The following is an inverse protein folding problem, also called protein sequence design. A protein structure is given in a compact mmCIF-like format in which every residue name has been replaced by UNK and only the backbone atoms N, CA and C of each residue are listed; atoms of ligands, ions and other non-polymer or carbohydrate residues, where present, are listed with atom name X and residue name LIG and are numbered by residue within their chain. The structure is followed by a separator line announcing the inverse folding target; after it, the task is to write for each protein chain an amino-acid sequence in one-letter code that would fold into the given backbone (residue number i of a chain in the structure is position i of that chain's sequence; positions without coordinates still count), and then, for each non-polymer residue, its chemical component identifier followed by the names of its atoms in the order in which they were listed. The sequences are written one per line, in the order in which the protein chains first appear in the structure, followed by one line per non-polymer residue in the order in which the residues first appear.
data_IF_313939097241
#
_entry.id   IF_313939097241
#
_cell.length_a   1.000
_cell.length_b   1.000
_cell.length_c   1.000
_cell.angle_alpha   90.00
_cell.angle_beta   90.00
_cell.angle_gamma   90.00
#
_symmetry.space_group_name_H-M   'P 1'
#
loop_
_entity.id
_entity.type
_entity.pdbx_description
1 polymer ?
#
# COMPACT_ATOMS: atom_id res chain seq x y z
N UNK A 1 2.36 -18.44 -17.80
CA UNK A 1 3.65 -17.38 -17.78
C UNK A 1 4.58 -17.99 -17.08
N UNK A 2 5.79 -18.52 -17.03
CA UNK A 2 7.18 -18.77 -16.08
C UNK A 2 7.91 -18.27 -16.64
N UNK A 3 8.55 -17.55 -15.93
CA UNK A 3 10.35 -16.70 -16.30
C UNK A 3 10.89 -17.55 -15.83
N UNK A 4 12.06 -18.45 -16.80
CA UNK A 4 13.26 -18.47 -15.91
C UNK A 4 14.36 -17.65 -16.19
N UNK A 5 15.00 -17.31 -14.77
CA UNK A 5 16.14 -15.99 -15.02
C UNK A 5 17.85 -16.90 -14.96
N UNK A 6 18.76 -16.57 -15.19
CA UNK A 6 19.92 -17.14 -15.09
C UNK A 6 20.62 -15.79 -14.03
N UNK A 7 21.57 -15.45 -13.27
CA UNK A 7 22.12 -15.04 -13.10
C UNK A 7 23.98 -14.98 -13.11
N UNK A 8 24.12 -14.22 -13.63
CA UNK A 8 25.64 -14.51 -14.35
C UNK A 8 26.89 -13.95 -13.21
N UNK A 9 27.81 -14.35 -13.77
CA UNK A 9 29.36 -14.08 -12.70
C UNK A 9 28.94 -13.03 -12.00
N UNK A 10 28.27 -11.83 -13.05
CA UNK A 10 28.82 -10.06 -12.79
C UNK A 10 27.32 -9.92 -11.85
N UNK A 11 26.53 -10.92 -11.45
CA UNK A 11 25.46 -10.60 -10.84
C UNK A 11 24.09 -9.67 -11.56
N UNK A 12 24.76 -9.87 -13.23
CA UNK A 12 23.57 -9.41 -14.16
C UNK A 12 22.34 -10.76 -14.29
N UNK A 13 20.88 -10.11 -14.03
CA UNK A 13 19.79 -11.34 -14.61
C UNK A 13 19.62 -11.30 -16.01
N UNK A 14 19.99 -12.32 -16.88
CA UNK A 14 18.95 -12.78 -17.83
C UNK A 14 18.18 -13.46 -18.07
N UNK A 15 16.95 -13.02 -18.99
CA UNK A 15 15.61 -13.95 -19.31
C UNK A 15 16.58 -15.19 -20.00
N UNK A 16 16.30 -16.41 -19.15
CA UNK A 16 16.92 -17.62 -20.20
C UNK A 16 15.55 -18.36 -21.09
N UNK A 17 14.75 -18.58 -20.33
CA UNK A 17 13.47 -19.01 -20.95
C UNK A 17 12.02 -18.33 -20.96
N UNK A 18 11.23 -17.94 -21.44
CA UNK A 18 9.60 -17.88 -21.53
C UNK A 18 9.35 -18.77 -21.73
N UNK A 19 8.12 -19.40 -20.89
CA UNK A 19 7.03 -20.23 -21.08
C UNK A 19 5.86 -19.43 -20.76
N UNK A 20 5.22 -19.27 -22.36
CA UNK A 20 4.29 -18.80 -22.36
C UNK A 20 3.01 -19.52 -21.94
N UNK A 21 3.20 -20.85 -22.40
CA UNK A 21 1.50 -22.08 -21.78
C UNK A 21 1.80 -21.97 -20.49
N UNK A 22 0.06 -22.25 -20.19
CA UNK A 22 -0.36 -22.29 -18.80
C UNK A 22 -1.16 -23.40 -18.42
N UNK A 23 -1.15 -24.25 -17.55
CA UNK A 23 -1.95 -25.40 -17.30
C UNK A 23 -3.43 -24.97 -16.77
N UNK A 24 -3.64 -23.71 -16.99
CA UNK A 24 -5.49 -23.10 -16.51
C UNK A 24 -5.58 -22.47 -17.27
N UNK A 25 -6.90 -21.85 -17.63
CA UNK A 25 -7.41 -20.50 -18.35
C UNK A 25 -6.84 -18.84 -17.69
N UNK A 26 -6.35 -18.24 -18.51
CA UNK A 26 -6.45 -16.64 -17.78
C UNK A 26 -7.07 -16.07 -17.40
N UNK A 27 -6.68 -15.27 -16.27
CA UNK A 27 -7.77 -14.65 -15.38
C UNK A 27 -8.99 -13.82 -16.61
N UNK A 28 -9.79 -13.91 -16.76
CA UNK A 28 -10.83 -12.99 -17.23
C UNK A 28 -10.89 -11.54 -16.78
N UNK A 29 -11.42 -10.60 -18.23
CA UNK A 29 -11.38 -9.14 -17.89
C UNK A 29 -12.06 -9.14 -16.82
N UNK A 30 -13.28 -9.19 -16.86
CA UNK A 30 -13.96 -9.21 -15.36
C UNK A 30 -13.42 -8.95 -14.15
N UNK A 31 -12.20 -10.54 -14.06
CA UNK A 31 -11.50 -10.51 -12.77
C UNK A 31 -10.12 -10.06 -12.81
N UNK A 32 -10.10 -9.11 -13.52
CA UNK A 32 -8.76 -8.11 -13.61
C UNK A 32 -8.82 -7.90 -12.33
N UNK A 33 -9.66 -6.98 -11.62
CA UNK A 33 -9.40 -6.53 -10.38
C UNK A 33 -9.40 -7.15 -9.35
N UNK A 34 -9.77 -8.27 -9.35
CA UNK A 34 -8.84 -9.16 -8.23
C UNK A 34 -7.70 -9.66 -8.53
N UNK A 35 -7.04 -9.26 -9.36
CA UNK A 35 -5.21 -9.61 -9.55
C UNK A 35 -4.29 -8.75 -8.67
N UNK A 36 -3.63 -8.91 -7.88
CA UNK A 36 -2.48 -8.12 -7.10
C UNK A 36 -1.68 -6.82 -8.08
N UNK A 37 -1.65 -7.36 -9.22
CA UNK A 37 -0.51 -6.68 -10.22
C UNK A 37 -1.80 -5.66 -11.08
N UNK A 38 -3.31 -5.60 -10.97
CA UNK A 38 -4.04 -4.69 -11.55
C UNK A 38 -4.53 -3.63 -10.14
N UNK A 39 -4.13 -4.35 -9.02
CA UNK A 39 -4.83 -3.60 -7.65
C UNK A 39 -3.94 -2.77 -7.39
N UNK A 40 -3.79 -1.17 -8.12
CA UNK A 40 -3.40 -0.47 -7.85
C UNK A 40 -3.66 1.38 -7.43
N UNK A 41 -3.70 1.49 -6.39
CA UNK A 41 -4.22 2.89 -6.08
C UNK A 41 -3.39 4.11 -6.56
N UNK A 42 -4.17 4.74 -7.57
CA UNK A 42 -3.60 6.23 -8.56
C UNK A 42 -3.52 6.80 -7.53
N UNK A 43 -2.50 8.48 -7.50
CA UNK A 43 -2.45 9.42 -6.62
C UNK A 43 -3.51 10.17 -6.94
N UNK A 44 -4.24 10.42 -7.53
CA UNK A 44 -5.83 10.51 -7.74
C UNK A 44 -6.32 10.26 -6.57
N UNK A 45 -7.01 8.71 -6.88
CA UNK A 45 -7.49 7.98 -5.82
C UNK A 45 -6.82 7.85 -4.55
N UNK A 46 -5.42 8.16 -4.34
CA UNK A 46 -5.24 8.33 -2.83
C UNK A 46 -5.28 9.42 -2.59
N UNK A 47 -5.47 10.57 -3.20
CA UNK A 47 -5.64 11.98 -2.37
C UNK A 47 -6.96 12.27 -2.18
N UNK A 48 -8.09 11.80 -3.19
CA UNK A 48 -9.16 12.07 -2.24
C UNK A 48 -9.33 10.61 -1.10
N UNK A 49 -8.82 9.66 -1.14
CA UNK A 49 -9.36 8.51 0.11
C UNK A 49 -8.51 8.99 1.21
N UNK A 50 -7.39 9.80 0.75
CA UNK A 50 -6.71 10.56 2.85
C UNK A 50 -7.91 11.93 2.48
N UNK A 51 -8.33 12.82 1.85
CA UNK A 51 -8.70 13.67 2.32
C UNK A 51 -9.60 13.68 2.73
N UNK A 52 -11.09 12.75 2.00
CA UNK A 52 -11.91 12.34 2.96
C UNK A 52 -12.38 11.44 4.31
N UNK A 53 -11.12 11.12 4.52
CA UNK A 53 -10.80 10.18 5.66
C UNK A 53 -9.81 11.13 7.02
N UNK A 54 -9.40 12.33 6.28
CA UNK A 54 -8.98 13.45 6.97
C UNK A 54 -10.34 14.41 7.33
N UNK A 55 -11.22 14.31 6.98
CA UNK A 55 -12.86 15.01 6.93
C UNK A 55 -13.46 13.85 7.73
N UNK A 56 -13.38 13.30 8.60
CA UNK A 56 -13.63 12.07 9.14
C UNK A 56 -14.86 11.14 8.73
N UNK A 57 -14.65 11.21 7.06
CA UNK A 57 -15.49 10.16 6.42
C UNK A 57 -14.97 8.41 6.43
N UNK A 58 -16.07 7.83 6.77
CA UNK A 58 -15.27 6.00 6.54
C UNK A 58 -14.58 6.03 5.48
N UNK A 59 -13.11 4.91 5.81
CA UNK A 59 -12.88 4.61 4.49
C UNK A 59 -13.53 4.34 3.52
N UNK A 60 -14.86 3.24 3.92
CA UNK A 60 -15.69 2.20 3.58
C UNK A 60 -16.74 3.12 2.14
N UNK A 61 -16.61 4.32 3.11
CA UNK A 61 -17.94 5.38 2.03
C UNK A 61 -16.69 6.32 1.60
N UNK A 62 -15.92 6.70 1.62
CA UNK A 62 -14.65 6.73 0.64
C UNK A 62 -14.32 6.22 -0.65
N UNK A 63 -14.29 4.84 0.12
CA UNK A 63 -14.17 3.68 -1.25
C UNK A 63 -15.45 3.85 -1.99
N UNK A 64 -16.44 3.52 -1.61
CA UNK A 64 -17.80 3.80 -2.15
C UNK A 64 -18.00 4.63 -3.35
N UNK A 65 -17.59 6.07 -2.71
CA UNK A 65 -17.43 7.10 -3.82
C UNK A 65 -17.15 6.78 -5.44
N UNK A 66 -15.23 6.81 -4.16
CA UNK A 66 -14.59 6.46 -5.64
C UNK A 66 -14.90 5.27 -6.66
N UNK A 67 -15.92 4.20 -6.05
CA UNK A 67 -16.46 3.42 -7.39
C UNK A 67 -17.46 3.71 -7.49
N UNK A 68 -18.16 4.37 -7.23
CA UNK A 68 -19.51 4.98 -8.28
C UNK A 68 -19.52 5.92 -9.21
N UNK A 69 -18.11 6.66 -8.68
CA UNK A 69 -17.86 7.62 -9.80
C UNK A 69 -17.23 7.44 -11.16
N UNK A 70 -16.77 5.96 -11.14
CA UNK A 70 -16.48 4.67 -12.07
C UNK A 70 -17.28 4.15 -12.58
N UNK A 71 -18.47 4.06 -12.03
CA UNK A 71 -19.41 3.21 -12.98
C UNK A 71 -19.13 1.60 -12.09
N UNK A 72 -18.56 1.61 -10.82
CA UNK A 72 -18.89 0.14 -10.24
C UNK A 72 -17.09 0.04 -9.46
N UNK A 73 -17.56 -0.79 -8.42
CA UNK A 73 -16.13 -1.54 -7.52
C UNK A 73 -15.00 -1.65 -8.81
N UNK A 74 -15.76 -3.02 -9.92
CA UNK A 74 -14.74 -3.50 -10.19
C UNK A 74 -13.97 -2.61 -11.68
N UNK A 75 -14.25 -1.30 -11.45
CA UNK A 75 -13.91 -0.21 -12.53
C UNK A 75 -12.79 0.85 -11.61
N UNK A 76 -13.04 0.52 -9.95
CA UNK A 76 -11.99 1.43 -9.76
C UNK A 76 -10.45 1.40 -9.66
N UNK A 77 -10.06 -0.19 -9.87
CA UNK A 77 -8.62 -0.92 -10.12
C UNK A 77 -7.98 -0.93 -8.46
N UNK A 78 -9.13 -1.15 -7.38
CA UNK A 78 -8.42 -1.14 -6.28
C UNK A 78 -9.35 -2.26 -5.09
N UNK A 79 -9.16 -2.63 -4.61
CA UNK A 79 -10.22 -3.27 -3.22
C UNK A 79 -10.09 -2.32 -2.63
N UNK A 80 -11.49 -2.68 -1.85
CA UNK A 80 -11.57 -2.08 -0.36
C UNK A 80 -10.67 -2.67 0.79
N UNK A 81 -10.26 -3.49 0.65
CA UNK A 81 -9.05 -3.89 1.57
C UNK A 81 -7.41 -3.00 0.87
N UNK A 82 -7.54 -2.62 -0.30
CA UNK A 82 -6.59 -2.19 -0.52
C UNK A 82 -6.69 -0.72 0.46
N UNK A 83 -8.00 -0.07 -0.10
CA UNK A 83 -8.18 1.11 0.56
C UNK A 83 -8.07 1.06 2.10
N UNK A 84 -8.08 0.13 3.01
CA UNK A 84 -7.74 0.18 4.51
C UNK A 84 -6.41 0.25 4.49
N UNK A 85 -5.88 -0.55 3.72
CA UNK A 85 -4.08 -0.71 3.98
C UNK A 85 -3.39 0.32 3.31
N UNK A 86 -4.29 1.33 2.73
CA UNK A 86 -3.68 2.30 2.01
C UNK A 86 -3.42 3.47 3.45
N UNK A 87 -4.49 3.47 3.94
CA UNK A 87 -5.42 4.58 5.09
C UNK A 87 -4.23 4.06 6.49
N UNK A 88 -4.25 3.12 6.66
CA UNK A 88 -3.34 2.70 8.09
C UNK A 88 -1.71 2.48 7.32
N UNK A 89 -1.18 2.57 6.55
CA UNK A 89 -0.32 2.47 6.05
C UNK A 89 -0.24 4.20 6.73
N UNK A 90 -0.34 5.15 5.51
CA UNK A 90 -0.48 6.31 6.09
C UNK A 90 -0.37 6.90 7.15
N UNK A 91 -1.53 6.32 8.24
CA UNK A 91 -1.91 6.98 9.68
C UNK A 91 -0.31 6.00 10.67
N UNK A 92 0.09 5.35 10.24
CA UNK A 92 1.79 4.98 10.92
C UNK A 92 2.01 5.72 10.44
N UNK A 93 2.89 6.26 9.37
CA UNK A 93 3.63 6.89 9.13
C UNK A 93 3.73 8.07 10.14
N UNK A 94 2.29 8.49 9.96
CA UNK A 94 2.02 9.79 10.49
C UNK A 94 2.55 9.57 12.35
N UNK A 95 2.21 8.96 12.44
CA UNK A 95 2.43 8.25 14.19
C UNK A 95 3.90 7.98 14.01
N UNK A 96 4.56 7.19 13.31
CA UNK A 96 6.36 6.94 13.65
C UNK A 96 7.16 8.41 14.31
N UNK A 97 6.37 9.36 12.77
CA UNK A 97 7.07 10.34 12.85
C UNK A 97 6.83 11.31 13.99
N UNK A 98 5.93 10.96 14.76
CA UNK A 98 5.30 12.16 15.92
C UNK A 98 5.84 11.39 17.22
N UNK A 99 5.57 10.61 17.68
CA UNK A 99 6.09 9.86 18.38
C UNK A 99 6.89 9.44 18.87
N UNK A 100 8.07 8.85 18.27
CA UNK A 100 9.62 8.63 18.52
C UNK A 100 10.18 9.49 18.94
N UNK A 101 10.05 10.97 18.73
CA UNK A 101 10.47 11.69 18.78
C UNK A 101 10.38 12.90 20.10
N UNK A 102 9.06 12.36 19.97
CA UNK A 102 8.38 13.07 21.80
C UNK A 102 8.85 12.28 22.49
N UNK A 103 9.10 10.95 21.95
CA UNK A 103 9.46 9.80 23.10
C UNK A 103 10.44 10.26 23.67
N UNK A 104 11.40 10.30 22.12
CA UNK A 104 13.30 10.62 22.44
C UNK A 104 13.48 11.71 23.55
N UNK A 105 12.60 12.80 23.06
CA UNK A 105 12.73 14.60 23.97
C UNK A 105 12.16 13.59 25.73
N UNK A 106 11.50 13.47 25.70
CA UNK A 106 10.97 12.97 27.16
C UNK A 106 12.05 12.36 28.03
N UNK A 107 12.56 11.06 26.89
CA UNK A 107 13.40 10.30 28.11
C UNK A 107 14.49 11.31 27.73
N UNK A 108 15.32 12.42 27.22
CA UNK A 108 16.01 12.90 27.22
C UNK A 108 15.90 14.26 28.49
N UNK A 109 14.90 14.53 28.80
CA UNK A 109 15.00 15.71 29.44
C UNK A 109 14.90 14.88 30.99
N UNK A 110 14.09 13.58 31.07
CA UNK A 110 13.92 12.61 31.92
C UNK A 110 15.04 11.96 32.33
N UNK A 111 16.41 12.19 31.48
CA UNK A 111 17.65 11.59 32.10
C UNK A 111 18.58 12.31 32.38
N UNK A 112 18.25 13.96 32.26
CA UNK A 112 19.04 15.24 32.76
C UNK A 112 18.15 15.40 34.15
N UNK A 113 17.07 15.39 34.42
CA UNK A 113 16.38 15.75 35.30
C UNK A 113 16.48 14.73 36.36
N UNK A 114 16.74 13.31 36.45
CA UNK A 114 17.52 12.10 37.26
C UNK A 114 18.66 12.45 37.52
N UNK A 115 19.39 13.76 38.56
CA UNK A 115 20.66 13.06 39.16
C UNK A 115 20.77 12.32 39.87
N UNK A 116 19.99 11.00 39.98
CA UNK A 116 19.52 9.52 40.70
C UNK A 116 21.44 8.74 40.89
N UNK A 117 22.15 8.96 40.15
CA UNK A 117 23.53 8.74 39.79
C UNK A 117 24.54 9.18 40.18
N UNK A 118 24.69 10.50 40.34
CA UNK A 118 25.85 11.34 40.62
C UNK A 118 26.33 10.90 42.35
#
# INVERSE_FOLDING_TARGET
MLIRFLIELDGVWKVQKCIESHNHELARLEDQHLLKSYRNINDENAFVLKSMTEAGIRIIDAFTYLADEVGGRDNVGFSKRDAYNYVQKEKNAKIENRDTISLIELFKDRANDDNMFA
#
